data_IF_517704887469
#
_entry.id   IF_517704887469
#
_cell.length_a   1.000
_cell.length_b   1.000
_cell.length_c   1.000
_cell.angle_alpha   90.00
_cell.angle_beta   90.00
_cell.angle_gamma   90.00
#
_symmetry.space_group_name_H-M   'P 1'
#
loop_
_entity.id
_entity.type
_entity.pdbx_description
1 polymer ?
#
# COMPACT_ATOMS: atom_id res chain seq x y z
N UNK A 1 -12.11 -11.88 16.37
CA UNK A 1 -12.95 -11.01 16.19
C UNK A 1 -12.99 -10.41 14.36
N UNK A 2 -11.59 -10.02 13.98
CA UNK A 2 -11.45 -9.38 12.28
C UNK A 2 -11.55 -11.20 11.74
N UNK A 3 -11.52 -11.96 11.81
CA UNK A 3 -11.58 -12.72 11.30
C UNK A 3 -13.09 -13.39 11.19
N UNK A 4 -13.89 -12.63 11.00
CA UNK A 4 -14.92 -12.74 10.58
C UNK A 4 -15.41 -11.37 9.65
N UNK A 5 -14.69 -10.65 9.24
CA UNK A 5 -14.37 -9.38 8.85
C UNK A 5 -14.31 -9.91 7.27
N UNK A 6 -15.42 -10.04 6.10
CA UNK A 6 -15.35 -10.28 4.54
C UNK A 6 -15.15 -8.75 3.73
N UNK A 7 -14.55 -8.16 4.60
CA UNK A 7 -14.15 -6.96 3.75
C UNK A 7 -12.75 -6.94 2.93
N UNK A 8 -12.57 -6.52 1.77
CA UNK A 8 -11.36 -6.72 1.05
C UNK A 8 -10.42 -6.10 1.48
N UNK A 9 -9.07 -5.79 1.53
CA UNK A 9 -7.93 -5.20 1.75
C UNK A 9 -7.24 -5.22 1.09
N UNK A 10 -6.99 -4.08 0.63
CA UNK A 10 -5.39 -4.20 -0.87
C UNK A 10 -4.35 -4.22 0.28
N UNK A 11 -3.15 -4.84 -0.29
CA UNK A 11 -1.88 -5.40 0.74
C UNK A 11 -0.76 -4.78 -0.01
N UNK A 12 0.60 -3.80 0.04
CA UNK A 12 1.52 -3.53 -0.47
C UNK A 12 2.92 -4.16 0.14
N UNK A 13 3.38 -4.72 -0.03
CA UNK A 13 5.01 -5.19 0.88
C UNK A 13 5.90 -4.32 -0.11
N UNK A 14 6.53 -2.87 -0.08
CA UNK A 14 8.00 -2.08 -0.79
C UNK A 14 8.79 -2.30 -0.17
N UNK A 15 9.27 -3.16 -1.27
CA UNK A 15 11.11 -3.51 -1.02
C UNK A 15 11.82 -2.39 -2.16
N UNK A 16 13.21 -2.19 -1.63
CA UNK A 16 13.93 -0.84 -2.75
C UNK A 16 13.77 -1.62 -4.23
N UNK A 17 13.44 -2.92 -4.19
CA UNK A 17 14.00 -3.55 -5.76
C UNK A 17 12.94 -4.42 -6.07
N UNK A 18 11.64 -4.30 -5.56
CA UNK A 18 10.57 -4.82 -5.72
C UNK A 18 9.29 -4.69 -4.81
N UNK A 19 8.23 -4.29 -5.73
CA UNK A 19 6.94 -3.91 -5.01
C UNK A 19 6.06 -5.54 -5.11
N UNK A 20 5.52 -6.07 -3.92
CA UNK A 20 4.62 -7.31 -3.80
C UNK A 20 2.92 -7.07 -3.92
N UNK A 21 2.31 -6.74 -4.32
CA UNK A 21 0.96 -6.57 -3.83
C UNK A 21 -0.18 -7.82 -4.04
N UNK A 22 -0.86 -7.70 -2.89
CA UNK A 22 -1.96 -8.73 -2.67
C UNK A 22 -2.99 -8.26 -1.73
N UNK A 23 -4.03 -9.03 -1.55
CA UNK A 23 -4.96 -8.60 -1.38
C UNK A 23 -5.46 -9.52 0.25
N UNK A 24 -6.21 -9.28 1.27
CA UNK A 24 -6.57 -9.90 2.41
C UNK A 24 -8.51 -9.70 2.65
N UNK A 25 -8.88 -10.74 3.33
CA UNK A 25 -10.34 -11.33 3.28
C UNK A 25 -9.74 -11.53 4.62
N UNK A 26 -10.82 -11.65 5.71
CA UNK A 26 -10.86 -12.65 6.96
C UNK A 26 -9.25 -12.77 7.51
N UNK A 27 -8.25 -12.05 7.58
CA UNK A 27 -6.98 -12.46 7.91
C UNK A 27 -6.48 -13.39 6.65
N UNK A 28 -6.83 -14.00 5.58
CA UNK A 28 -6.15 -14.65 4.63
C UNK A 28 -6.27 -13.93 3.26
N UNK A 29 -4.67 -14.28 2.49
CA UNK A 29 -4.56 -13.43 1.03
C UNK A 29 -5.31 -13.97 0.74
N UNK A 30 -6.72 -13.88 -0.29
CA UNK A 30 -7.22 -13.96 -1.51
C UNK A 30 -7.11 -14.09 -3.13
N UNK A 31 -6.04 -13.51 -3.48
CA UNK A 31 -5.10 -13.45 -4.25
C UNK A 31 -3.68 -13.68 -4.60
N UNK A 32 -2.62 -14.61 -5.81
CA UNK A 32 -1.77 -14.69 -5.33
C UNK A 32 -0.84 -13.24 -5.54
N UNK A 33 0.20 -13.11 -5.36
CA UNK A 33 1.08 -11.95 -4.92
C UNK A 33 1.10 -11.19 -5.85
N UNK A 34 1.39 -10.46 -6.35
CA UNK A 34 2.00 -9.56 -7.70
C UNK A 34 3.16 -8.91 -7.69
N UNK A 35 3.89 -9.13 -8.49
CA UNK A 35 5.26 -8.53 -8.23
C UNK A 35 5.78 -7.69 -9.00
N UNK A 36 6.25 -6.78 -8.89
CA UNK A 36 6.60 -5.61 -10.26
C UNK A 36 7.82 -5.06 -9.44
N UNK A 37 8.98 -4.58 -10.06
CA UNK A 37 9.61 -3.38 -10.18
C UNK A 37 9.16 -2.59 -9.57
N UNK A 38 10.25 -1.64 -8.09
CA UNK A 38 10.07 -0.85 -7.75
C UNK A 38 10.20 0.40 -8.57
N UNK A 39 11.15 0.72 -8.95
CA UNK A 39 11.90 1.77 -9.95
C UNK A 39 11.95 2.68 -8.92
N UNK A 40 12.23 2.70 -7.45
CA UNK A 40 12.70 3.61 -6.13
C UNK A 40 13.34 4.45 -6.97
N UNK A 41 14.25 5.04 -7.82
CA UNK A 41 15.06 6.07 -8.32
C UNK A 41 14.01 7.05 -8.80
N UNK A 42 12.97 6.50 -9.72
CA UNK A 42 12.59 7.22 -10.31
C UNK A 42 10.62 7.59 -9.63
N UNK A 43 10.43 8.73 -9.11
CA UNK A 43 9.22 8.63 -8.64
C UNK A 43 7.91 8.93 -9.23
N UNK A 44 8.17 9.35 -10.87
CA UNK A 44 7.12 8.94 -11.33
C UNK A 44 6.62 7.53 -11.72
N UNK A 45 7.84 6.99 -12.35
CA UNK A 45 7.65 5.18 -12.46
C UNK A 45 7.83 4.62 -11.37
N UNK A 46 7.52 4.88 -10.44
CA UNK A 46 7.41 4.17 -9.15
C UNK A 46 5.66 4.51 -8.58
N UNK A 47 5.27 5.46 -8.84
CA UNK A 47 4.36 5.72 -8.87
C UNK A 47 3.01 5.00 -9.54
N UNK A 48 3.98 5.20 -10.83
CA UNK A 48 2.98 4.59 -11.94
C UNK A 48 2.63 2.90 -12.01
N UNK A 49 4.13 2.18 -10.91
CA UNK A 49 4.08 1.05 -10.83
C UNK A 49 3.20 0.48 -9.69
N UNK A 50 2.79 1.27 -8.51
CA UNK A 50 1.96 1.26 -7.31
C UNK A 50 0.70 1.01 -8.20
N UNK A 51 0.29 2.45 -8.89
CA UNK A 51 -0.95 2.36 -9.59
C UNK A 51 -1.53 1.14 -10.23
N UNK A 52 -0.35 0.66 -10.79
CA UNK A 52 -0.55 -0.71 -12.40
C UNK A 52 -0.97 -1.62 -10.97
N UNK A 53 0.14 -2.43 -9.77
CA UNK A 53 0.22 -3.23 -9.28
C UNK A 53 -1.34 -3.69 -8.40
N UNK A 54 -1.56 -1.93 -7.99
CA UNK A 54 -3.30 -2.06 -7.40
C UNK A 54 -3.98 -2.64 -8.07
N UNK A 55 -4.11 -1.70 -9.17
CA UNK A 55 -5.31 -2.26 -10.44
C UNK A 55 -4.99 -3.05 -11.05
N UNK A 56 -4.14 -4.11 -11.22
CA UNK A 56 -4.20 -5.37 -11.64
C UNK A 56 -4.62 -6.19 -10.15
N UNK A 57 -4.70 -6.13 -8.46
CA UNK A 57 -5.25 -6.78 -7.88
C UNK A 57 -6.04 -6.60 -8.16
N UNK A 58 -7.34 -5.37 -7.75
CA UNK A 58 -8.66 -4.81 -8.08
C UNK A 58 -8.76 -5.68 -9.17
N UNK A 59 -8.46 -5.90 -10.46
CA UNK A 59 -9.17 -6.65 -11.53
C UNK A 59 -8.97 -8.29 -11.26
N UNK A 60 -8.34 -8.46 -10.27
CA UNK A 60 -8.40 -10.11 -9.44
C UNK A 60 -10.00 -10.34 -8.55
N UNK A 61 -10.16 -9.50 -8.28
CA UNK A 61 -11.00 -9.42 -7.07
C UNK A 61 -12.84 -9.62 -7.15
N UNK A 62 -13.61 -10.45 -6.85
CA UNK A 62 -14.97 -10.84 -7.14
C UNK A 62 -15.78 -9.45 -6.63
N UNK A 63 -14.93 -8.55 -5.10
CA UNK A 63 -15.88 -7.66 -4.79
C UNK A 63 -14.58 -6.77 -4.60
N UNK A 64 -15.88 -5.10 -4.80
CA UNK A 64 -14.50 -4.18 -4.24
C UNK A 64 -13.79 -4.03 -3.12
N UNK A 65 -12.39 -3.78 -2.97
CA UNK A 65 -11.96 -3.59 -1.82
C UNK A 65 -12.31 -2.35 -0.81
N UNK A 66 -12.63 -2.02 0.51
CA UNK A 66 -12.90 -1.17 0.80
C UNK A 66 -11.48 -0.60 1.33
N UNK A 67 -10.13 -1.28 1.69
CA UNK A 67 -9.40 0.27 1.82
C UNK A 67 -7.73 -0.42 1.26
N UNK A 68 -6.65 0.17 1.36
CA UNK A 68 -5.13 -0.44 1.43
C UNK A 68 -4.47 -0.05 2.37
N UNK A 69 -4.23 -1.06 2.91
CA UNK A 69 -3.25 -0.69 3.84
C UNK A 69 -1.79 -1.84 3.44
N UNK A 70 -0.62 -0.44 4.08
CA UNK A 70 0.64 -1.30 4.15
C UNK A 70 1.74 -0.68 4.54
N UNK A 71 2.54 -1.17 4.45
CA UNK A 71 4.07 -0.80 5.45
C UNK A 71 4.91 0.06 4.23
N UNK A 72 5.35 1.44 4.85
CA UNK A 72 6.64 2.36 4.03
C UNK A 72 7.50 2.50 4.75
N UNK A 73 8.54 2.64 4.59
CA UNK A 73 9.99 2.84 5.31
C UNK A 73 9.29 4.13 5.59
N UNK A 74 10.10 4.60 6.71
CA UNK A 74 10.18 5.94 7.17
C UNK A 74 11.76 6.53 6.79
N UNK A 75 12.11 8.08 7.11
CA UNK A 75 10.40 8.77 7.82
C UNK A 75 9.66 8.98 6.89
N UNK A 76 8.71 9.20 7.64
CA UNK A 76 7.15 9.79 7.57
C UNK A 76 6.25 10.60 8.44
N UNK A 77 5.32 11.35 7.70
CA UNK A 77 4.22 11.65 8.28
C UNK A 77 2.87 10.30 8.09
N UNK A 78 2.95 9.71 9.25
CA UNK A 78 2.24 8.68 8.33
C UNK A 78 0.81 8.77 8.97
N UNK A 79 0.37 9.38 9.79
CA UNK A 79 -0.88 9.75 9.90
C UNK A 79 -1.70 10.81 8.82
N UNK A 80 -0.72 11.51 8.25
CA UNK A 80 -1.56 12.11 6.96
C UNK A 80 -0.63 11.61 5.51
N UNK A 81 0.15 10.39 5.81
CA UNK A 81 0.59 9.37 4.17
C UNK A 81 1.52 10.52 3.81
N UNK A 82 2.25 11.27 4.31
CA UNK A 82 3.50 11.66 3.94
C UNK A 82 4.72 11.24 4.58
N UNK A 83 5.24 10.76 2.56
CA UNK A 83 6.59 9.76 2.93
C UNK A 83 7.55 10.99 2.13
N UNK A 84 8.93 10.83 3.46
CA UNK A 84 9.98 11.86 3.11
C UNK A 84 11.21 11.90 3.92
N UNK A 85 12.11 12.79 3.59
CA UNK A 85 13.34 12.82 4.55
C UNK A 85 14.70 11.32 3.49
N UNK A 86 15.40 10.81 4.76
CA UNK A 86 16.38 10.27 3.75
C UNK A 86 16.25 8.67 4.14
N UNK A 87 15.53 8.49 2.79
CA UNK A 87 15.02 7.07 2.47
C UNK A 87 15.54 6.34 1.71
N UNK A 88 16.96 5.00 2.01
CA UNK A 88 17.80 5.08 1.04
C UNK A 88 17.80 3.95 0.05
N UNK A 89 16.73 3.12 0.21
CA UNK A 89 15.47 2.08 -0.60
C UNK A 89 14.70 2.96 -1.49
N UNK A 90 14.78 4.49 -1.21
CA UNK A 90 13.32 5.03 -2.39
C UNK A 90 14.16 6.60 -2.15
N UNK A 91 14.87 6.70 -3.09
CA UNK A 91 15.73 8.10 -2.43
C UNK A 91 14.69 9.05 -3.14
N UNK A 92 13.80 8.35 -4.63
CA UNK A 92 12.95 9.66 -5.16
C UNK A 92 12.14 10.31 -3.95
N UNK A 93 11.86 9.73 -3.10
CA UNK A 93 10.60 9.92 -1.98
C UNK A 93 11.56 11.49 -1.04
N UNK A 94 12.41 11.36 -1.10
CA UNK A 94 13.32 11.90 -0.28
C UNK A 94 12.90 13.63 0.02
N UNK A 95 12.42 13.91 -1.34
CA UNK A 95 11.99 15.66 -0.70
C UNK A 95 10.03 15.67 -0.42
N UNK A 96 9.59 14.64 0.20
CA UNK A 96 8.39 14.66 0.29
C UNK A 96 7.46 14.15 -1.06
N UNK A 97 6.61 13.12 -0.01
CA UNK A 97 5.33 12.69 -1.15
C UNK A 97 3.98 11.87 -0.57
N UNK A 98 3.09 12.71 -0.83
CA UNK A 98 1.90 12.81 -0.43
C UNK A 98 1.15 11.14 -0.67
N UNK A 99 2.05 10.19 -0.49
CA UNK A 99 1.64 8.91 -0.99
C UNK A 99 0.22 8.67 -0.51
N UNK A 100 -0.38 8.43 0.56
CA UNK A 100 -1.51 8.31 0.84
C UNK A 100 -2.92 9.43 0.33
N UNK A 101 -2.62 10.48 0.55
CA UNK A 101 -3.79 11.12 -0.37
C UNK A 101 -3.52 11.05 -1.71
N UNK A 102 -2.63 10.95 -2.51
CA UNK A 102 -2.48 10.51 -4.15
C UNK A 102 -3.06 9.05 -4.32
N UNK A 103 -2.58 7.95 -3.66
CA UNK A 103 -3.76 6.85 -3.80
C UNK A 103 -5.05 6.91 -3.55
N UNK A 104 -4.91 7.75 -2.45
CA UNK A 104 -6.85 7.70 -2.11
C UNK A 104 -7.70 8.34 -3.57
N UNK A 105 -6.73 9.46 -3.81
CA UNK A 105 -7.37 10.59 -4.75
C UNK A 105 -7.64 9.20 -6.01
N UNK A 106 -6.79 8.32 -6.38
CA UNK A 106 -6.75 7.56 -7.07
C UNK A 106 -8.11 6.15 -7.64
N UNK A 107 -7.82 5.67 -6.17
CA UNK A 107 -8.44 4.82 -5.89
C UNK A 107 -9.73 5.13 -5.23
N UNK A 108 -10.52 6.21 -4.78
CA UNK A 108 -11.40 6.42 -4.05
C UNK A 108 -11.64 5.68 -2.85
N UNK A 109 -10.46 5.11 -2.32
CA UNK A 109 -10.88 4.40 -0.63
C UNK A 109 -9.55 4.73 0.25
N UNK A 110 -10.10 4.73 1.02
CA UNK A 110 -9.46 5.16 2.23
C UNK A 110 -7.61 3.87 2.25
N UNK A 111 -6.60 4.94 2.68
CA UNK A 111 -5.52 4.80 2.59
C UNK A 111 -4.94 4.52 3.91
N UNK A 112 -4.15 3.35 4.52
CA UNK A 112 -3.22 2.98 5.64
C UNK A 112 -2.21 3.32 5.66
N UNK A 113 -1.22 3.97 5.91
CA UNK A 113 0.36 3.50 6.05
C UNK A 113 1.14 3.50 7.21
N UNK A 114 1.87 2.62 7.19
CA UNK A 114 2.88 2.66 8.69
C UNK A 114 4.06 2.45 8.58
N UNK A 115 4.92 1.82 9.68
CA UNK A 115 6.12 1.49 9.24
C UNK A 115 7.18 0.14 9.76
N UNK A 116 6.18 -0.50 10.20
CA UNK A 116 6.33 -1.86 10.71
C UNK A 116 5.98 -2.73 9.77
N UNK A 117 5.05 -3.19 8.81
CA UNK A 117 4.42 -3.80 8.38
C UNK A 117 3.66 -4.38 8.61
N UNK A 118 2.63 -4.07 9.87
CA UNK A 118 1.43 -4.78 10.34
C UNK A 118 0.27 -4.21 9.60
N UNK A 119 -0.02 -5.42 9.29
CA UNK A 119 -1.35 -5.68 8.17
C UNK A 119 -2.68 -4.93 8.91
N UNK A 120 -2.71 -5.14 10.40
CA UNK A 120 -3.99 -5.08 11.24
C UNK A 120 -3.90 -3.86 10.93
N UNK A 121 -3.04 -2.67 11.05
CA UNK A 121 -3.38 -1.17 11.00
C UNK A 121 -4.85 -0.46 10.77
N UNK A 122 -5.31 -1.28 9.80
CA UNK A 122 -6.73 -1.20 9.24
C UNK A 122 -7.76 -1.45 10.47
N UNK A 123 -7.58 -2.94 10.42
CA UNK A 123 -8.13 -3.91 11.84
C UNK A 123 -8.66 -2.82 12.40
N UNK A 124 -7.24 -2.36 13.22
CA UNK A 124 -7.34 -1.80 14.67
C UNK A 124 -8.13 -0.40 14.58
N UNK A 125 -8.09 0.23 13.23
CA UNK A 125 -8.77 1.30 13.11
C UNK A 125 -10.59 1.36 13.23
N UNK A 126 -10.63 0.56 12.67
CA UNK A 126 -12.25 0.04 12.26
C UNK A 126 -12.48 -0.77 13.87
N UNK A 127 -11.83 -0.93 15.06
CA UNK A 127 -11.99 -1.72 16.12
C UNK A 127 -12.08 -0.62 17.19
#
# INVERSE_FOLDING_TARGET
MYSHDNRVVITLDAGGTNLVFGAMQANKFIVDPITLPSHAEDLDKCLATMVEGFRNVISRLSEKPVAISFAFPGPADYPNGIIGGYLPNFPSFRDGVALGPFLEATFGIPVFINNDGDLFAYGEALG
#
